data_IF_434436616958
#
_entry.id   IF_434436616958
#
_cell.length_a   1.000
_cell.length_b   1.000
_cell.length_c   1.000
_cell.angle_alpha   90.00
_cell.angle_beta   90.00
_cell.angle_gamma   90.00
#
_symmetry.space_group_name_H-M   'P 1'
#
loop_
_entity.id
_entity.type
_entity.pdbx_description
1 polymer ?
#
# COMPACT_ATOMS: atom_id res chain seq x y z
N UNK A 1 1.21 -29.03 52.93
CA UNK A 1 1.04 -28.31 53.63
C UNK A 1 2.18 -27.54 53.59
N UNK A 2 2.21 -26.31 53.14
CA UNK A 2 3.27 -25.09 52.89
C UNK A 2 2.98 -24.21 52.07
N UNK A 3 2.54 -22.98 52.46
CA UNK A 3 1.91 -21.87 51.54
C UNK A 3 2.73 -20.92 50.40
N UNK A 4 2.18 -20.68 49.82
CA UNK A 4 3.14 -19.92 48.56
C UNK A 4 2.30 -17.99 48.71
N UNK A 5 2.36 -17.52 49.27
CA UNK A 5 2.16 -15.99 49.82
C UNK A 5 2.04 -15.40 48.13
N UNK A 6 0.55 -15.01 47.87
CA UNK A 6 0.02 -13.90 46.33
C UNK A 6 0.75 -12.92 46.63
N UNK A 7 1.55 -12.52 45.76
CA UNK A 7 2.28 -11.11 45.28
C UNK A 7 0.91 -10.60 44.53
N UNK A 8 0.61 -9.29 44.79
CA UNK A 8 -0.40 -8.24 43.82
C UNK A 8 -0.66 -8.08 42.60
N UNK A 9 -1.05 -8.63 41.88
CA UNK A 9 -0.81 -8.12 40.41
C UNK A 9 -1.67 -6.59 40.43
N UNK A 10 -0.72 -5.34 40.64
CA UNK A 10 -1.15 -4.02 40.14
C UNK A 10 -1.66 -4.06 39.34
N UNK A 11 -2.95 -4.23 38.43
CA UNK A 11 -3.91 -4.76 37.51
C UNK A 11 -4.29 -2.77 37.71
N UNK A 12 -3.93 -1.81 36.61
CA UNK A 12 -4.16 -0.52 36.17
C UNK A 12 -5.54 -0.38 36.26
N UNK A 13 -6.37 -0.49 37.35
CA UNK A 13 -7.72 0.39 37.33
C UNK A 13 -7.94 1.63 36.73
N UNK A 14 -7.98 1.78 35.86
CA UNK A 14 -8.68 2.87 35.07
C UNK A 14 -10.24 3.03 35.55
N UNK A 15 -10.59 3.62 36.43
CA UNK A 15 -11.56 4.34 37.45
C UNK A 15 -12.64 4.20 36.06
N UNK A 16 -13.66 3.64 35.91
CA UNK A 16 -14.93 3.22 35.50
C UNK A 16 -15.71 4.22 36.53
N UNK A 17 -15.29 5.68 36.01
CA UNK A 17 -16.47 7.04 36.26
C UNK A 17 -17.45 7.34 35.25
N UNK A 18 -18.31 5.89 35.33
CA UNK A 18 -19.78 6.41 34.18
C UNK A 18 -20.40 7.24 35.01
N UNK A 19 -19.70 8.51 34.47
CA UNK A 19 -21.07 9.64 34.26
C UNK A 19 -21.87 9.14 32.85
N UNK A 20 -23.48 9.36 33.23
CA UNK A 20 -23.99 8.77 31.78
C UNK A 20 -23.44 9.78 30.58
N UNK A 21 -22.53 9.79 29.34
CA UNK A 21 -22.72 10.28 28.41
C UNK A 21 -23.35 9.84 27.50
N UNK A 22 -25.04 9.55 27.99
CA UNK A 22 -25.89 8.95 26.94
C UNK A 22 -26.62 9.43 25.51
N UNK A 23 -25.40 10.14 25.31
CA UNK A 23 -25.64 11.14 24.11
C UNK A 23 -25.22 10.22 23.09
N UNK A 24 -23.87 9.53 23.64
CA UNK A 24 -23.14 9.16 21.89
C UNK A 24 -23.06 7.91 22.44
N UNK A 25 -23.81 6.99 21.28
CA UNK A 25 -22.71 5.65 20.59
C UNK A 25 -20.91 5.56 20.70
N UNK A 26 -20.45 4.87 21.21
CA UNK A 26 -19.12 4.45 21.27
C UNK A 26 -18.87 3.51 20.89
N UNK A 27 -17.59 2.98 20.03
CA UNK A 27 -17.04 0.93 19.28
C UNK A 27 -15.87 1.29 19.53
N UNK A 28 -15.57 0.39 20.42
CA UNK A 28 -13.95 0.18 20.51
C UNK A 28 -13.40 -1.01 19.37
N UNK A 29 -12.60 -0.81 18.30
CA UNK A 29 -11.99 -2.17 18.05
C UNK A 29 -10.26 -2.35 17.86
N UNK A 30 -10.12 -3.62 18.14
CA UNK A 30 -8.35 -3.82 18.08
C UNK A 30 -7.97 -4.64 17.35
N UNK A 31 -7.24 -4.76 16.62
CA UNK A 31 -6.19 -5.99 16.00
C UNK A 31 -4.92 -5.90 16.29
N UNK A 32 -4.75 -7.59 17.01
CA UNK A 32 -3.08 -7.26 17.10
C UNK A 32 -3.10 -8.51 16.02
N UNK A 33 -1.51 -8.28 15.29
CA UNK A 33 -1.15 -9.13 14.06
C UNK A 33 0.66 -9.36 14.33
N UNK A 34 0.70 -10.51 14.29
CA UNK A 34 1.99 -11.64 14.04
C UNK A 34 2.36 -11.52 12.52
N UNK A 35 3.35 -10.61 12.10
CA UNK A 35 3.53 -10.95 9.74
C UNK A 35 5.05 -11.53 10.51
N UNK A 36 5.32 -12.59 9.31
CA UNK A 36 6.87 -13.28 9.11
C UNK A 36 6.26 -13.35 7.93
N UNK A 37 8.07 -12.56 6.80
CA UNK A 37 8.64 -13.44 6.20
C UNK A 37 9.88 -14.05 6.19
N UNK A 38 9.74 -15.47 5.53
CA UNK A 38 10.99 -16.22 5.44
C UNK A 38 11.30 -15.81 4.32
N UNK A 39 12.56 -15.18 4.07
CA UNK A 39 13.20 -15.44 2.74
C UNK A 39 13.94 -16.79 2.45
N UNK A 40 14.30 -17.25 1.07
CA UNK A 40 14.41 -18.33 0.62
C UNK A 40 16.37 -18.53 0.27
N UNK A 41 16.47 -16.97 -0.38
CA UNK A 41 18.15 -16.80 -0.99
C UNK A 41 18.64 -16.07 0.30
N UNK A 42 20.05 -17.01 0.67
CA UNK A 42 21.10 -16.58 1.58
C UNK A 42 22.34 -16.02 0.76
N UNK A 43 22.35 -15.49 -0.55
CA UNK A 43 23.59 -15.36 -1.00
C UNK A 43 23.78 -14.29 -0.23
N UNK A 44 25.52 -14.18 -0.48
CA UNK A 44 26.40 -13.21 0.21
C UNK A 44 25.92 -12.01 -0.25
N UNK A 45 25.97 -10.95 0.46
CA UNK A 45 25.84 -9.44 0.31
C UNK A 45 26.79 -9.22 -0.93
N UNK A 46 26.32 -8.48 -1.96
CA UNK A 46 27.35 -7.80 -2.67
C UNK A 46 27.00 -6.67 -3.28
N UNK A 47 27.39 -5.19 -2.90
CA UNK A 47 27.09 -4.32 -3.23
C UNK A 47 26.96 -3.84 -4.44
N UNK A 48 28.15 -3.65 -4.80
CA UNK A 48 29.25 -3.72 -6.25
C UNK A 48 28.65 -4.40 -7.38
N UNK A 49 27.83 -5.70 -7.08
CA UNK A 49 27.76 -6.27 -8.20
C UNK A 49 26.08 -6.39 -8.14
N UNK A 50 25.23 -5.90 -6.73
CA UNK A 50 23.97 -5.91 -7.10
C UNK A 50 23.44 -7.12 -6.18
N UNK A 51 24.43 -7.87 -5.70
CA UNK A 51 23.53 -9.19 -5.32
C UNK A 51 23.04 -9.15 -3.69
N UNK A 52 22.26 -9.30 -3.74
CA UNK A 52 20.65 -9.81 -2.23
C UNK A 52 20.64 -10.39 -2.02
N UNK A 53 20.32 -11.10 -0.56
CA UNK A 53 19.75 -11.67 0.17
C UNK A 53 18.25 -11.51 0.22
N UNK A 54 17.09 -12.86 0.64
CA UNK A 54 16.18 -12.10 0.76
C UNK A 54 15.91 -11.88 2.25
N UNK A 55 15.26 -10.96 2.45
CA UNK A 55 15.16 -10.42 4.06
C UNK A 55 14.34 -11.60 4.63
N UNK A 56 14.53 -12.05 5.75
CA UNK A 56 13.54 -12.67 7.00
C UNK A 56 13.29 -12.00 8.06
N UNK A 57 12.11 -11.86 8.51
CA UNK A 57 11.66 -10.43 9.27
C UNK A 57 10.43 -11.28 10.07
N UNK A 58 10.42 -10.81 11.37
CA UNK A 58 9.01 -11.24 11.82
C UNK A 58 8.80 -9.59 13.00
N UNK A 59 7.17 -9.02 12.37
CA UNK A 59 6.81 -8.06 12.99
C UNK A 59 5.58 -8.61 13.87
N UNK A 60 5.73 -7.77 15.12
CA UNK A 60 4.21 -7.46 16.07
C UNK A 60 3.78 -6.48 16.03
N UNK A 61 2.51 -6.48 15.97
CA UNK A 61 1.17 -4.85 16.30
C UNK A 61 1.10 -5.06 16.74
N UNK A 62 0.00 -3.74 17.28
CA UNK A 62 -1.16 -3.82 17.91
C UNK A 62 -2.29 -2.32 17.44
N UNK A 63 -3.30 -2.28 16.57
CA UNK A 63 -4.04 -1.39 16.59
C UNK A 63 -5.33 -1.17 17.24
N UNK A 64 -5.74 -0.10 17.73
CA UNK A 64 -6.61 0.10 18.13
C UNK A 64 -7.68 1.31 18.13
N UNK A 65 -8.81 1.10 17.82
CA UNK A 65 -9.40 2.04 17.59
C UNK A 65 -11.08 2.91 18.37
N UNK A 66 -11.21 3.57 18.19
CA UNK A 66 -12.54 4.50 19.18
C UNK A 66 -13.54 5.03 17.92
N UNK A 67 -13.97 4.69 17.86
CA UNK A 67 -15.39 5.37 16.76
C UNK A 67 -16.40 6.12 17.44
N UNK A 68 -17.19 7.35 17.66
CA UNK A 68 -18.46 7.93 17.97
C UNK A 68 -19.48 8.27 17.25
N UNK A 69 -20.64 8.26 17.42
CA UNK A 69 -21.67 9.10 16.46
C UNK A 69 -21.81 10.40 17.40
N UNK A 70 -21.47 11.29 16.95
CA UNK A 70 -21.86 12.98 17.67
C UNK A 70 -23.17 13.29 17.32
N UNK A 71 -24.05 12.90 16.74
CA UNK A 71 -25.22 13.17 16.43
C UNK A 71 -26.40 11.85 16.41
N UNK A 72 -27.51 12.67 17.58
CA UNK A 72 -28.84 11.22 17.74
C UNK A 72 -28.95 10.78 16.49
N UNK A 73 -29.31 9.47 16.79
CA UNK A 73 -29.91 8.73 15.78
C UNK A 73 -31.58 9.25 14.54
N UNK A 74 -32.41 10.23 15.66
CA UNK A 74 -33.33 10.98 15.21
C UNK A 74 -33.10 11.76 14.70
N UNK A 75 -32.12 12.46 14.46
CA UNK A 75 -32.17 13.68 13.50
C UNK A 75 -31.88 13.50 11.99
N UNK A 76 -32.93 13.19 11.20
CA UNK A 76 -33.11 12.65 10.23
C UNK A 76 -32.00 13.50 9.13
N UNK A 77 -31.47 12.27 8.59
CA UNK A 77 -30.90 11.58 6.95
C UNK A 77 -29.56 12.36 7.50
N UNK A 78 -28.85 12.99 8.85
CA UNK A 78 -27.38 13.50 9.08
C UNK A 78 -27.09 12.40 9.74
N UNK A 79 -25.28 12.30 9.87
CA UNK A 79 -24.84 11.45 10.74
C UNK A 79 -23.22 12.00 11.10
N UNK A 80 -22.78 12.61 12.06
CA UNK A 80 -21.72 13.27 12.16
C UNK A 80 -20.90 11.68 13.18
N UNK A 81 -19.31 11.54 12.54
CA UNK A 81 -19.15 10.49 12.87
C UNK A 81 -17.36 11.18 13.51
N UNK A 82 -16.94 10.67 14.98
CA UNK A 82 -15.58 11.07 14.48
C UNK A 82 -15.09 9.82 15.44
N UNK A 83 -13.57 9.06 14.54
CA UNK A 83 -12.47 8.07 15.00
C UNK A 83 -11.05 8.76 15.13
N UNK A 84 -10.99 7.65 16.37
CA UNK A 84 -9.56 7.88 16.60
C UNK A 84 -8.64 6.92 16.62
N UNK A 85 -7.76 6.51 16.32
CA UNK A 85 -6.93 4.98 16.05
C UNK A 85 -5.64 5.27 16.28
N UNK A 86 -4.97 3.99 16.34
CA UNK A 86 -3.56 4.27 17.02
C UNK A 86 -3.27 2.98 16.69
N UNK A 87 -1.57 2.20 16.15
CA UNK A 87 -0.75 1.30 15.46
C UNK A 87 0.49 1.51 16.25
N UNK A 88 1.05 0.51 16.94
CA UNK A 88 1.97 0.49 17.63
C UNK A 88 2.60 -0.81 17.43
N UNK A 89 3.67 -1.14 16.56
CA UNK A 89 4.42 -2.44 16.42
C UNK A 89 6.10 -2.00 16.71
N UNK A 90 6.67 -3.39 16.60
CA UNK A 90 7.93 -3.58 16.27
C UNK A 90 8.77 -5.03 15.32
N UNK A 91 9.54 -4.97 15.26
CA UNK A 91 10.71 -5.95 14.78
C UNK A 91 10.98 -7.01 15.83
N UNK A 92 10.15 -7.98 15.96
CA UNK A 92 10.76 -9.23 16.69
C UNK A 92 12.35 -10.24 16.22
N UNK A 93 12.15 -9.80 14.89
CA UNK A 93 13.58 -10.48 14.17
C UNK A 93 13.54 -10.12 12.99
N UNK A 94 15.26 -9.72 12.65
CA UNK A 94 15.17 -9.16 11.57
C UNK A 94 17.38 -9.74 10.96
N UNK A 95 17.08 -9.95 10.05
CA UNK A 95 18.12 -11.00 9.59
C UNK A 95 19.22 -10.50 8.84
N UNK A 96 18.78 -8.65 8.73
CA UNK A 96 19.88 -7.48 7.70
C UNK A 96 20.78 -7.09 8.55
N UNK A 97 20.06 -7.16 9.89
CA UNK A 97 20.75 -6.42 11.19
C UNK A 97 22.18 -6.32 10.86
N UNK A 98 22.78 -7.58 10.71
CA UNK A 98 24.65 -8.19 10.59
C UNK A 98 25.01 -8.74 9.51
N UNK A 99 24.46 -8.30 8.41
CA UNK A 99 24.89 -8.59 7.40
C UNK A 99 26.36 -8.26 6.53
N UNK A 100 26.65 -8.72 5.79
CA UNK A 100 28.44 -8.11 5.89
C UNK A 100 28.65 -7.40 4.28
N UNK A 101 28.59 -6.43 3.75
CA UNK A 101 29.16 -6.44 2.57
C UNK A 101 29.94 -7.34 1.48
N UNK A 102 30.12 -8.11 1.11
CA UNK A 102 31.46 -8.50 0.08
C UNK A 102 32.39 -7.30 -0.29
N UNK A 103 31.66 -6.37 -0.84
CA UNK A 103 32.51 -5.70 -1.54
C UNK A 103 33.39 -4.48 -0.69
N UNK A 104 33.41 -4.26 0.72
CA UNK A 104 33.99 -3.15 1.39
C UNK A 104 33.93 -4.18 3.01
N UNK A 105 33.68 -5.24 3.42
CA UNK A 105 33.88 -6.29 4.21
C UNK A 105 33.55 -5.03 5.55
N UNK A 106 32.47 -4.41 5.41
CA UNK A 106 31.60 -3.75 6.47
C UNK A 106 30.45 -3.80 6.75
N UNK A 107 29.43 -4.04 7.66
CA UNK A 107 28.46 -4.15 8.18
C UNK A 107 27.32 -3.38 7.27
N UNK A 108 26.53 -3.74 6.71
CA UNK A 108 25.64 -2.96 5.41
C UNK A 108 24.79 -2.13 6.03
N UNK A 109 24.33 -2.53 7.58
CA UNK A 109 23.12 -1.59 8.42
C UNK A 109 21.81 -2.76 7.42
N UNK A 110 20.48 -2.58 8.76
CA UNK A 110 19.08 -2.68 8.67
C UNK A 110 18.63 -2.18 7.56
N UNK A 111 17.87 -2.17 6.66
CA UNK A 111 17.10 -1.54 5.97
C UNK A 111 15.36 -2.35 5.94
N UNK A 112 15.22 -3.13 7.10
CA UNK A 112 13.84 -3.31 7.57
C UNK A 112 12.78 -2.12 8.05
N UNK A 113 14.03 -0.72 8.61
CA UNK A 113 12.71 0.29 8.47
C UNK A 113 11.89 0.93 7.56
N UNK A 114 11.78 0.56 6.11
CA UNK A 114 11.32 0.53 5.25
C UNK A 114 9.81 -0.14 5.50
N UNK A 115 10.02 -1.23 5.87
CA UNK A 115 8.66 -1.79 5.95
C UNK A 115 7.87 -1.18 7.72
N UNK A 116 9.04 -1.27 9.05
CA UNK A 116 9.00 -0.80 10.16
C UNK A 116 9.17 0.37 10.90
N UNK A 117 8.68 1.71 10.85
CA UNK A 117 9.14 2.35 11.63
C UNK A 117 10.18 3.95 10.83
N UNK A 118 10.37 3.50 9.27
CA UNK A 118 10.94 4.69 8.66
C UNK A 118 10.54 6.05 9.01
N UNK A 119 11.64 6.69 9.84
CA UNK A 119 11.47 8.24 9.78
C UNK A 119 12.07 9.48 9.13
N UNK A 120 11.92 9.98 8.12
CA UNK A 120 13.10 10.54 7.85
C UNK A 120 12.63 11.94 7.45
N UNK A 121 11.56 12.66 8.52
CA UNK A 121 10.81 13.83 8.52
C UNK A 121 9.54 14.02 7.86
N UNK A 122 9.04 14.78 7.98
CA UNK A 122 7.82 14.78 7.30
C UNK A 122 7.88 14.69 5.73
N UNK A 123 9.11 16.29 5.41
CA UNK A 123 9.65 16.32 4.06
C UNK A 123 10.22 15.56 3.83
N UNK A 124 11.15 14.62 4.37
CA UNK A 124 12.01 13.41 3.77
C UNK A 124 13.29 14.43 3.59
N UNK A 125 13.38 15.22 5.00
CA UNK A 125 14.73 16.14 5.25
C UNK A 125 15.36 16.26 6.54
N UNK A 126 15.10 14.89 6.91
CA UNK A 126 15.83 14.23 8.37
C UNK A 126 17.76 14.06 7.57
N UNK A 127 18.52 14.78 8.67
CA UNK A 127 20.19 14.34 8.40
C UNK A 127 20.55 13.43 8.60
N UNK A 128 19.74 12.21 8.81
CA UNK A 128 19.99 10.95 8.77
C UNK A 128 19.76 10.12 7.32
N UNK A 129 18.96 10.76 6.62
CA UNK A 129 18.02 9.54 5.79
C UNK A 129 18.94 9.07 4.81
N UNK A 130 19.95 9.04 4.34
CA UNK A 130 21.01 8.52 3.31
C UNK A 130 21.97 7.47 4.19
N UNK A 131 22.14 7.84 5.88
CA UNK A 131 22.57 5.99 6.66
C UNK A 131 21.31 5.39 6.52
N UNK A 132 21.32 4.38 6.45
CA UNK A 132 20.93 3.15 6.86
C UNK A 132 21.00 2.91 8.27
N UNK A 133 21.94 2.43 9.10
CA UNK A 133 22.24 2.79 10.55
C UNK A 133 21.61 3.83 11.14
N UNK A 134 21.80 4.82 10.97
CA UNK A 134 21.04 6.55 11.77
C UNK A 134 19.66 6.02 11.07
N UNK A 135 19.13 5.65 10.14
CA UNK A 135 17.66 5.68 9.66
C UNK A 135 17.00 4.54 10.52
N UNK A 136 17.93 3.33 10.70
CA UNK A 136 17.18 2.38 11.86
C UNK A 136 17.33 3.17 13.40
N UNK A 137 18.03 3.86 13.50
CA UNK A 137 18.51 3.91 15.10
C UNK A 137 17.31 5.16 15.53
N UNK A 138 16.70 5.85 14.28
CA UNK A 138 15.70 6.98 14.46
C UNK A 138 14.18 6.12 13.74
N UNK A 139 14.14 5.12 13.89
CA UNK A 139 12.41 4.84 13.67
C UNK A 139 11.41 5.23 14.57
N UNK A 140 10.91 5.20 14.19
CA UNK A 140 9.32 5.53 14.78
C UNK A 140 7.83 4.44 14.48
N UNK A 141 8.24 3.64 15.60
CA UNK A 141 7.46 2.38 15.62
C UNK A 141 5.74 2.53 15.79
N UNK A 142 5.31 3.16 16.11
CA UNK A 142 3.97 3.87 16.28
C UNK A 142 3.34 5.35 14.98
N UNK A 143 1.66 4.68 14.79
CA UNK A 143 1.23 5.83 13.98
C UNK A 143 -0.04 6.09 14.95
N UNK A 144 -0.52 7.16 14.88
CA UNK A 144 -1.73 7.78 14.79
C UNK A 144 -2.32 8.11 13.41
N UNK A 145 -3.04 6.90 12.98
CA UNK A 145 -3.64 6.41 11.84
C UNK A 145 -4.72 7.30 11.63
N UNK A 146 -5.92 7.15 12.33
CA UNK A 146 -6.99 8.26 12.31
C UNK A 146 -7.36 8.93 13.31
N UNK A 147 -7.30 9.80 12.76
CA UNK A 147 -8.01 11.11 13.73
C UNK A 147 -9.02 12.23 12.66
N UNK A 148 -10.27 11.98 12.18
CA UNK A 148 -11.39 11.97 11.42
C UNK A 148 -12.89 12.64 11.75
N UNK A 149 -13.22 13.43 10.71
CA UNK A 149 -14.35 13.54 11.29
C UNK A 149 -15.35 13.17 9.59
N UNK A 150 -16.33 12.47 9.96
CA UNK A 150 -17.34 12.20 8.80
C UNK A 150 -18.89 12.59 8.65
N UNK A 151 -19.03 13.47 8.04
CA UNK A 151 -20.53 14.07 7.87
C UNK A 151 -20.92 13.39 6.71
N UNK A 152 -22.31 13.03 7.22
CA UNK A 152 -23.14 12.60 5.55
C UNK A 152 -24.32 12.99 6.13
N UNK A 153 -24.76 13.12 4.95
CA UNK A 153 -26.84 13.85 4.78
C UNK A 153 -27.02 12.79 3.82
N UNK A 154 -27.89 12.06 4.23
CA UNK A 154 -28.47 10.84 3.56
C UNK A 154 -27.69 10.18 2.45
N UNK A 155 -27.93 9.58 1.60
CA UNK A 155 -26.85 8.91 0.37
C UNK A 155 -26.47 10.60 -0.79
N UNK A 156 -26.48 11.34 -0.18
CA UNK A 156 -26.41 12.62 -1.26
C UNK A 156 -25.16 13.30 -0.89
N UNK A 157 -24.67 13.90 0.42
CA UNK A 157 -23.74 14.29 0.01
C UNK A 157 -22.63 13.81 1.37
N UNK A 158 -21.40 13.34 1.57
CA UNK A 158 -20.25 12.54 2.40
C UNK A 158 -19.29 13.97 2.47
N UNK A 159 -19.28 14.14 3.86
CA UNK A 159 -17.38 14.51 4.00
C UNK A 159 -16.82 13.97 4.82
N UNK A 160 -15.93 13.82 4.28
CA UNK A 160 -14.54 13.34 5.26
C UNK A 160 -13.07 14.16 5.56
N UNK A 161 -13.05 14.56 7.16
CA UNK A 161 -11.49 15.53 6.68
C UNK A 161 -10.31 14.88 7.97
N UNK A 162 -9.41 14.87 7.89
CA UNK A 162 -8.57 14.67 9.00
C UNK A 162 -7.93 13.41 8.21
N UNK A 163 -7.62 12.44 9.26
CA UNK A 163 -6.62 11.20 8.83
C UNK A 163 -7.44 10.29 8.92
N UNK A 164 -7.35 9.12 7.69
CA UNK A 164 -8.48 8.15 7.50
C UNK A 164 -7.52 7.11 6.31
N UNK A 165 -8.24 5.92 6.35
CA UNK A 165 -7.93 4.94 5.84
C UNK A 165 -8.36 5.73 3.56
N UNK A 166 -7.59 5.73 2.86
CA UNK A 166 -7.88 6.21 1.83
C UNK A 166 -8.65 5.02 0.65
N UNK A 167 -9.22 5.42 0.09
CA UNK A 167 -9.85 4.66 -1.11
C UNK A 167 -9.88 4.67 -2.48
N UNK A 168 -8.80 5.97 -2.95
CA UNK A 168 -8.57 6.31 -3.54
C UNK A 168 -7.22 4.81 -4.55
N UNK A 169 -7.68 4.95 -6.15
CA UNK A 169 -7.02 3.95 -6.85
C UNK A 169 -5.23 4.43 -6.91
N UNK A 170 -4.62 5.71 -6.92
CA UNK A 170 -3.32 6.82 -6.66
C UNK A 170 -3.17 6.76 -5.21
N UNK A 171 -3.91 6.77 -4.31
CA UNK A 171 -3.83 6.49 -2.91
C UNK A 171 -3.92 5.57 -1.78
N UNK A 172 -2.90 4.97 -1.90
CA UNK A 172 -3.13 3.74 -0.62
C UNK A 172 -2.93 3.94 0.36
N UNK A 173 -2.84 2.87 1.31
CA UNK A 173 -2.42 3.49 2.98
C UNK A 173 -3.78 4.60 3.25
N UNK A 174 -3.56 5.30 4.76
CA UNK A 174 -3.39 6.74 5.57
C UNK A 174 -3.52 7.88 4.75
N UNK A 175 -4.57 8.80 4.81
CA UNK A 175 -3.97 9.86 4.25
C UNK A 175 -4.89 11.30 5.18
N UNK A 176 -4.01 12.45 5.16
CA UNK A 176 -4.11 13.21 5.87
C UNK A 176 -4.69 14.61 4.38
N UNK A 177 -5.86 14.40 4.98
CA UNK A 177 -6.50 15.83 3.98
C UNK A 177 -8.07 15.71 4.03
N UNK A 178 -8.93 15.84 2.80
CA UNK A 178 -10.51 15.28 2.77
C UNK A 178 -11.02 14.77 1.75
N UNK A 179 -12.04 14.64 1.56
CA UNK A 179 -12.98 13.78 0.63
C UNK A 179 -14.71 14.42 0.86
N UNK A 180 -15.08 14.41 -0.44
CA UNK A 180 -15.89 15.00 -0.77
C UNK A 180 -16.57 13.73 -1.43
N UNK A 181 -17.72 13.24 -1.02
CA UNK A 181 -18.73 12.64 -2.43
C UNK A 181 -20.12 13.98 -2.28
N UNK A 182 -20.34 13.60 -3.65
CA UNK A 182 -21.81 14.57 -3.95
C UNK A 182 -22.78 13.88 -4.81
N UNK A 183 -23.74 13.46 -5.00
CA UNK A 183 -24.82 12.60 -5.55
C UNK A 183 -25.19 13.66 -6.49
N UNK A 184 -25.28 13.92 -7.35
CA UNK A 184 -25.86 15.07 -8.49
C UNK A 184 -26.98 14.29 -8.64
N UNK A 185 -27.43 13.07 -9.11
CA UNK A 185 -28.75 12.37 -9.11
C UNK A 185 -28.48 10.46 -9.30
N UNK A 186 -29.42 10.04 -9.56
CA UNK A 186 -29.18 8.29 -9.32
C UNK A 186 -28.19 7.79 -10.02
N UNK A 187 -27.67 8.50 -11.29
CA UNK A 187 -26.82 7.92 -12.14
C UNK A 187 -25.35 8.42 -12.19
N UNK A 188 -25.79 10.11 -11.26
CA UNK A 188 -24.41 11.09 -11.58
C UNK A 188 -23.38 10.80 -10.07
N UNK A 189 -22.55 10.83 -10.04
CA UNK A 189 -21.69 11.44 -8.37
C UNK A 189 -20.49 11.91 -8.92
N UNK A 190 -20.32 13.03 -7.99
CA UNK A 190 -18.68 13.92 -8.08
C UNK A 190 -18.43 13.35 -6.76
N UNK A 191 -16.57 13.14 -6.97
CA UNK A 191 -15.74 12.94 -5.88
C UNK A 191 -14.58 14.34 -6.05
N UNK A 192 -14.69 14.91 -4.85
CA UNK A 192 -13.07 15.62 -4.65
C UNK A 192 -12.14 14.74 -3.99
N UNK A 193 -10.74 14.28 -3.98
CA UNK A 193 -10.59 14.38 -3.12
C UNK A 193 -8.67 15.10 -2.72
N UNK A 194 -8.42 15.28 -1.66
CA UNK A 194 -7.07 16.40 -1.42
C UNK A 194 -6.39 15.11 -0.48
N UNK A 195 -5.01 14.86 -0.57
CA UNK A 195 -4.45 14.47 0.54
C UNK A 195 -2.80 15.40 0.82
N UNK A 196 -2.65 15.63 2.01
CA UNK A 196 -1.27 16.42 2.50
C UNK A 196 -0.50 15.33 3.42
N UNK A 197 -0.29 14.40 3.31
CA UNK A 197 0.34 13.61 3.63
C UNK A 197 -0.30 12.11 3.76
N UNK A 198 0.40 11.02 4.20
CA UNK A 198 0.61 9.80 3.76
C UNK A 198 1.33 9.08 5.37
N UNK A 199 0.36 8.28 5.54
CA UNK A 199 0.73 6.68 6.75
C UNK A 199 0.61 5.55 6.28
N UNK A 200 1.94 4.50 6.84
CA UNK A 200 1.38 2.76 6.99
C UNK A 200 0.97 2.56 7.88
N UNK A 201 0.05 1.75 8.25
CA UNK A 201 -0.41 0.94 9.61
C UNK A 201 -0.83 -0.07 9.48
N UNK A 202 -0.19 -0.94 9.24
CA UNK A 202 -0.75 -2.34 8.85
C UNK A 202 0.20 -3.41 9.26
N UNK A 203 0.21 -4.61 10.01
CA UNK A 203 1.23 -5.73 10.30
C UNK A 203 2.31 -5.71 9.44
N UNK A 204 2.64 -5.68 8.22
CA UNK A 204 3.62 -5.64 7.58
C UNK A 204 4.05 -3.82 7.30
N UNK A 205 3.35 -3.31 8.04
CA UNK A 205 3.70 -2.00 7.04
C UNK A 205 3.48 -0.76 8.66
N UNK A 206 4.57 -0.24 8.84
CA UNK A 206 4.46 0.94 9.92
C UNK A 206 5.48 1.90 9.30
N UNK A 207 4.84 3.01 8.89
CA UNK A 207 5.10 4.47 8.42
C UNK A 207 4.70 5.87 8.78
N UNK A 208 5.02 6.38 9.97
CA UNK A 208 4.46 7.99 10.18
C UNK A 208 4.77 8.66 9.16
N UNK A 209 3.51 9.53 9.66
CA UNK A 209 3.41 10.70 8.54
C UNK A 209 4.16 11.20 8.09
N UNK A 210 4.42 11.24 6.55
CA UNK A 210 5.30 11.99 5.69
C UNK A 210 4.68 12.79 4.25
N UNK A 211 5.15 13.77 3.85
CA UNK A 211 4.96 14.04 2.67
C UNK A 211 4.97 13.41 1.06
N UNK A 212 4.45 12.10 0.58
CA UNK A 212 4.45 11.77 -0.81
C UNK A 212 5.10 12.29 -1.62
N UNK A 213 4.86 13.54 -1.92
CA UNK A 213 5.51 14.15 -3.05
C UNK A 213 6.00 15.54 -2.17
N UNK A 214 7.04 16.04 -2.58
CA UNK A 214 7.90 17.30 -1.90
C UNK A 214 8.32 18.15 -3.00
N UNK A 215 7.98 19.82 -3.73
CA UNK A 215 8.93 20.46 -4.44
C UNK A 215 9.44 21.43 -3.57
N UNK A 216 10.33 22.23 -4.46
CA UNK A 216 11.01 23.35 -4.31
C UNK A 216 9.76 24.51 -4.50
N UNK A 217 9.61 25.24 -3.90
CA UNK A 217 9.36 26.61 -3.77
C UNK A 217 10.03 27.40 -3.46
N UNK A 218 10.73 28.61 -4.12
CA UNK A 218 11.54 29.28 -3.87
C UNK A 218 12.81 29.46 -2.15
N UNK A 219 13.49 27.97 -3.13
CA UNK A 219 14.38 27.22 -1.84
C UNK A 219 14.07 26.78 -0.83
N UNK A 220 12.96 26.09 -0.60
CA UNK A 220 12.07 25.82 0.47
C UNK A 220 11.24 24.54 0.22
N UNK A 221 11.42 23.28 0.76
CA UNK A 221 10.68 22.34 0.47
C UNK A 221 8.92 22.50 0.93
N UNK A 222 8.23 21.57 0.05
CA UNK A 222 6.41 21.86 0.50
C UNK A 222 6.10 21.08 -0.12
N UNK A 223 4.97 20.56 0.58
CA UNK A 223 3.75 19.69 0.28
C UNK A 223 2.63 20.51 -0.63
N UNK A 224 2.94 20.82 -1.38
CA UNK A 224 1.55 20.92 -2.20
C UNK A 224 0.19 20.14 -1.75
N UNK A 225 0.34 19.29 -1.84
CA UNK A 225 -0.77 17.57 -1.65
C UNK A 225 -0.74 17.16 -3.30
N UNK A 226 -1.40 16.50 -3.33
CA UNK A 226 -1.91 15.48 -4.22
C UNK A 226 -3.74 15.64 -3.93
N UNK A 227 -3.96 15.96 -5.19
CA UNK A 227 -5.79 16.23 -5.09
C UNK A 227 -6.22 14.94 -6.56
N UNK A 228 -7.44 15.29 -6.50
CA UNK A 228 -7.94 14.22 -7.46
C UNK A 228 -9.75 14.56 -7.62
N UNK A 229 -10.05 14.84 -8.85
CA UNK A 229 -11.58 14.93 -8.53
C UNK A 229 -12.01 13.47 -10.09
N UNK A 230 -13.07 13.11 -9.40
CA UNK A 230 -13.55 12.09 -10.52
C UNK A 230 -15.86 12.55 -10.37
N UNK A 231 -15.82 11.79 -11.65
CA UNK A 231 -16.89 11.87 -11.88
C UNK A 231 -17.42 10.52 -12.02
N UNK A 232 -18.51 10.13 -11.61
CA UNK A 232 -19.17 8.93 -11.47
C UNK A 232 -20.47 8.89 -12.69
N UNK A 233 -20.25 8.06 -13.53
CA UNK A 233 -21.61 7.92 -14.64
C UNK A 233 -21.99 6.51 -14.28
N UNK A 234 -22.78 6.06 -13.89
CA UNK A 234 -23.27 4.67 -13.43
C UNK A 234 -24.52 4.02 -14.15
N UNK A 235 -24.85 3.26 -14.26
CA UNK A 235 -25.51 2.22 -15.02
C UNK A 235 -25.74 0.71 -14.34
N UNK A 236 -26.57 0.20 -15.03
CA UNK A 236 -26.96 -1.36 -14.38
C UNK A 236 -25.50 -1.86 -14.76
N UNK A 237 -24.53 -1.71 -15.73
CA UNK A 237 -24.12 -2.72 -15.97
C UNK A 237 -22.33 -2.51 -16.06
N UNK A 238 -22.65 -1.12 -16.15
CA UNK A 238 -21.48 -0.37 -16.60
C UNK A 238 -21.17 0.88 -15.55
N UNK A 239 -19.93 1.17 -15.31
CA UNK A 239 -19.40 2.40 -14.39
C UNK A 239 -18.84 3.27 -15.34
N UNK A 240 -18.18 4.07 -15.75
CA UNK A 240 -17.45 4.85 -16.14
C UNK A 240 -17.20 6.43 -15.05
N UNK A 241 -15.74 6.14 -14.82
CA UNK A 241 -15.32 7.24 -13.83
C UNK A 241 -14.31 7.93 -14.94
N UNK A 242 -14.09 9.18 -15.35
CA UNK A 242 -13.30 10.05 -15.78
C UNK A 242 -12.98 10.83 -14.37
N UNK A 243 -11.30 11.12 -14.27
CA UNK A 243 -10.72 11.38 -13.50
C UNK A 243 -9.45 12.52 -13.67
N UNK A 244 -9.44 13.24 -12.97
CA UNK A 244 -8.08 14.14 -12.93
C UNK A 244 -7.27 14.01 -11.38
N UNK A 245 -6.20 13.49 -11.42
CA UNK A 245 -5.24 13.86 -10.67
C UNK A 245 -4.55 14.80 -11.09
N UNK A 246 -3.72 15.82 -10.09
CA UNK A 246 -3.13 17.03 -9.79
C UNK A 246 -2.26 16.79 -8.42
N UNK A 247 -0.52 17.20 -8.61
CA UNK A 247 -0.01 17.21 -7.87
C UNK A 247 0.40 18.64 -8.19
N UNK A 248 0.58 19.97 -7.36
CA UNK A 248 1.17 21.33 -8.61
C UNK A 248 2.41 21.25 -8.21
N UNK A 249 2.93 21.61 -9.15
CA UNK A 249 4.33 21.53 -9.45
C UNK A 249 5.03 20.48 -9.69
N UNK A 250 4.34 19.32 -10.15
CA UNK A 250 4.57 18.05 -10.16
C UNK A 250 4.38 17.22 -11.18
N UNK A 251 3.05 17.35 -11.70
CA UNK A 251 2.15 16.82 -12.59
C UNK A 251 1.08 16.99 -12.82
N UNK A 252 0.37 16.77 -13.63
CA UNK A 252 -1.03 16.87 -14.41
C UNK A 252 -1.72 15.28 -14.78
N UNK A 253 -2.51 14.43 -14.84
CA UNK A 253 -2.70 13.00 -14.65
C UNK A 253 -4.35 12.85 -14.99
N UNK A 254 -4.84 13.62 -16.42
CA UNK A 254 -6.53 12.71 -16.72
C UNK A 254 -6.67 11.37 -17.04
N UNK A 255 -7.47 10.52 -17.01
CA UNK A 255 -7.53 9.23 -16.94
C UNK A 255 -8.90 8.87 -16.95
N UNK A 256 -9.85 7.55 -17.59
CA UNK A 256 -10.88 6.75 -16.87
C UNK A 256 -11.08 5.93 -16.34
N UNK A 257 -11.41 5.46 -15.44
CA UNK A 257 -12.03 4.32 -15.37
C UNK A 257 -13.45 3.64 -15.80
N UNK A 258 -12.93 2.06 -16.44
CA UNK A 258 -14.49 1.79 -16.67
C UNK A 258 -14.73 0.56 -16.08
N UNK A 259 -15.93 0.17 -15.08
CA UNK A 259 -15.94 -1.13 -14.96
C UNK A 259 -17.12 -1.95 -15.56
N UNK A 260 -17.30 -2.80 -16.19
CA UNK A 260 -18.10 -3.45 -16.59
C UNK A 260 -18.89 -4.81 -15.50
N UNK A 261 -19.86 -4.94 -15.41
CA UNK A 261 -20.39 -6.35 -14.60
C UNK A 261 -21.48 -6.91 -15.00
N UNK A 262 -21.72 -8.41 -15.25
CA UNK A 262 -22.34 -8.68 -16.38
C UNK A 262 -23.97 -9.04 -15.14
N UNK A 263 -23.40 -9.23 -13.98
CA UNK A 263 -24.13 -9.38 -12.32
C UNK A 263 -23.76 -8.95 -11.36
N UNK A 264 -24.29 -7.35 -11.17
CA UNK A 264 -24.19 -7.17 -10.15
C UNK A 264 -24.76 -7.43 -9.11
N UNK A 265 -25.89 -8.25 -8.96
CA UNK A 265 -26.66 -9.29 -7.94
C UNK A 265 -25.86 -10.54 -7.57
N UNK A 266 -24.87 -11.03 -8.16
CA UNK A 266 -24.30 -12.30 -8.02
C UNK A 266 -24.17 -12.88 -6.45
N UNK A 267 -24.66 -13.31 -6.04
CA UNK A 267 -24.50 -13.95 -4.92
C UNK A 267 -23.94 -15.22 -4.51
N UNK A 268 -22.66 -15.76 -5.79
CA UNK A 268 -22.17 -17.41 -5.34
C UNK A 268 -22.59 -17.90 -6.15
N UNK A 269 -24.00 -18.08 -6.65
CA UNK A 269 -24.73 -18.59 -8.08
C UNK A 269 -24.31 -18.52 -9.23
N UNK A 270 -23.67 -19.48 -10.40
CA UNK A 270 -24.13 -19.07 -11.86
C UNK A 270 -22.83 -18.57 -12.17
N UNK A 271 -22.85 -17.57 -13.07
CA UNK A 271 -21.80 -16.94 -13.60
C UNK A 271 -21.67 -15.59 -13.73
N UNK A 272 -20.71 -14.79 -13.45
CA UNK A 272 -20.31 -13.14 -13.54
C UNK A 272 -18.89 -12.86 -13.96
N UNK A 273 -19.34 -11.86 -14.87
CA UNK A 273 -18.06 -11.16 -15.89
C UNK A 273 -17.46 -9.85 -15.21
N UNK A 274 -16.34 -9.76 -14.76
CA UNK A 274 -16.11 -8.31 -14.54
C UNK A 274 -15.27 -7.80 -15.31
N UNK A 275 -15.08 -6.96 -15.96
CA UNK A 275 -13.83 -6.27 -16.70
C UNK A 275 -13.85 -4.82 -15.68
N UNK A 276 -12.23 -4.77 -15.16
CA UNK A 276 -11.97 -3.37 -15.41
C UNK A 276 -10.96 -2.87 -16.20
N UNK A 277 -11.19 -1.51 -16.61
CA UNK A 277 -10.22 -0.83 -17.85
C UNK A 277 -10.02 0.42 -16.71
N UNK A 278 -8.70 0.87 -16.60
CA UNK A 278 -8.16 1.58 -16.48
C UNK A 278 -7.11 2.38 -16.63
N UNK A 279 -7.19 3.74 -17.54
CA UNK A 279 -6.03 4.68 -18.30
C UNK A 279 -5.90 6.05 -17.69
N UNK A 280 -4.11 6.14 -17.27
CA UNK A 280 -4.17 7.07 -16.93
C UNK A 280 -3.16 8.33 -18.33
N UNK A 281 -2.76 9.51 -17.91
CA UNK A 281 -1.82 10.02 -18.94
C UNK A 281 -0.74 11.29 -18.05
N UNK A 282 -0.52 11.04 -17.25
CA UNK A 282 0.44 12.00 -16.49
C UNK A 282 1.46 12.75 -17.27
N UNK A 283 1.47 14.04 -17.31
CA UNK A 283 2.11 15.11 -17.87
C UNK A 283 2.82 15.71 -16.71
N UNK A 284 4.42 15.89 -16.77
CA UNK A 284 4.94 16.38 -15.81
C UNK A 284 5.66 17.63 -15.81
N UNK A 285 5.64 18.30 -14.69
CA UNK A 285 6.19 19.40 -14.46
C UNK A 285 7.47 19.20 -15.33
N UNK A 286 8.17 21.13 -16.27
CA UNK A 286 8.97 20.54 -16.98
C UNK A 286 10.81 20.40 -16.38
N UNK A 287 10.20 21.03 -15.04
CA UNK A 287 11.95 20.98 -14.11
C UNK A 287 11.93 19.03 -13.64
N UNK A 288 11.28 18.52 -13.93
CA UNK A 288 11.26 16.85 -13.54
C UNK A 288 11.78 16.51 -14.86
N UNK A 289 11.73 16.87 -16.25
CA UNK A 289 11.63 15.89 -17.41
C UNK A 289 13.05 15.26 -17.42
N UNK A 290 13.92 15.72 -17.06
CA UNK A 290 15.39 15.63 -17.16
C UNK A 290 15.90 14.52 -15.94
N UNK A 291 14.92 14.15 -14.53
CA UNK A 291 15.68 13.63 -13.38
C UNK A 291 15.11 12.16 -13.37
N UNK A 292 16.15 11.20 -13.35
CA UNK A 292 15.73 9.81 -13.08
C UNK A 292 14.74 9.33 -12.07
N UNK A 293 14.33 8.30 -12.54
CA UNK A 293 13.06 7.37 -11.47
C UNK A 293 12.97 6.04 -11.79
N UNK A 294 13.85 5.47 -11.44
CA UNK A 294 13.87 3.95 -11.48
C UNK A 294 14.93 3.56 -12.89
N UNK A 295 16.13 4.12 -12.90
CA UNK A 295 16.73 4.38 -14.10
C UNK A 295 16.74 4.67 -15.31
N UNK A 296 15.11 5.55 -15.20
CA UNK A 296 14.52 6.64 -16.36
C UNK A 296 14.50 7.67 -16.42
N UNK A 297 14.71 8.69 -17.39
CA UNK A 297 13.92 9.66 -16.89
C UNK A 297 12.33 10.01 -17.31
N UNK A 298 12.11 10.84 -16.48
CA UNK A 298 10.88 11.15 -15.92
C UNK A 298 9.79 11.31 -17.25
N UNK A 299 10.57 12.29 -17.98
CA UNK A 299 9.66 12.62 -19.46
C UNK A 299 8.89 13.49 -19.37
N UNK A 300 8.36 14.26 -20.35
CA UNK A 300 7.23 15.11 -20.58
C UNK A 300 6.02 14.92 -20.42
N UNK A 301 5.38 13.28 -20.95
CA UNK A 301 4.34 12.75 -20.72
C UNK A 301 4.87 11.11 -19.70
N UNK A 302 3.56 10.75 -19.33
CA UNK A 302 3.55 8.95 -19.73
C UNK A 302 2.39 8.48 -19.45
N UNK A 303 2.21 7.20 -19.88
CA UNK A 303 0.77 6.55 -20.25
C UNK A 303 0.70 5.46 -19.17
N UNK A 304 -0.10 4.73 -18.71
CA UNK A 304 -0.19 3.30 -17.99
C UNK A 304 -1.69 2.76 -18.33
N UNK A 305 -1.66 1.52 -18.95
CA UNK A 305 -3.29 1.22 -19.16
C UNK A 305 -3.03 -0.55 -18.25
N UNK A 306 -3.71 -0.57 -17.84
CA UNK A 306 -4.65 -1.63 -16.56
C UNK A 306 -5.93 -1.88 -17.62
N UNK A 307 -5.94 -3.21 -17.84
CA UNK A 307 -7.19 -4.23 -17.99
C UNK A 307 -7.11 -5.92 -17.15
N UNK A 308 -7.81 -5.57 -17.14
CA UNK A 308 -8.11 -7.38 -15.89
C UNK A 308 -9.98 -7.24 -16.18
N UNK A 309 -9.53 -8.96 -16.63
CA UNK A 309 -10.83 -9.43 -16.17
C UNK A 309 -10.99 -11.04 -15.15
N UNK A 310 -12.34 -10.93 -15.03
CA UNK A 310 -12.52 -11.83 -13.93
C UNK A 310 -14.03 -12.27 -14.25
N UNK A 311 -13.78 -13.48 -13.90
CA UNK A 311 -14.92 -14.41 -14.10
C UNK A 311 -15.23 -15.51 -12.87
N UNK A 312 -16.15 -14.91 -11.80
CA UNK A 312 -16.57 -15.43 -10.80
C UNK A 312 -17.91 -16.43 -10.95
N UNK A 313 -17.46 -18.05 -10.59
CA UNK A 313 -18.51 -18.75 -11.03
C UNK A 313 -19.03 -19.74 -9.65
N UNK A 314 -19.96 -19.65 -9.02
CA UNK A 314 -20.59 -20.07 -7.95
C UNK A 314 -19.20 -19.22 -6.85
N UNK A 315 -18.58 -20.55 -5.90
CA UNK A 315 -17.66 -19.86 -4.91
C UNK A 315 -16.42 -19.93 -5.72
N UNK A 316 -16.01 -20.53 -6.94
CA UNK A 316 -14.72 -19.98 -7.72
C UNK A 316 -14.28 -18.86 -8.59
N UNK A 317 -13.11 -18.04 -8.67
CA UNK A 317 -13.19 -16.84 -9.34
C UNK A 317 -11.91 -17.44 -10.07
N UNK A 318 -11.63 -16.99 -11.46
CA UNK A 318 -10.27 -17.01 -12.34
C UNK A 318 -10.38 -15.56 -13.10
N UNK A 319 -9.32 -15.83 -13.95
CA UNK A 319 -8.81 -14.32 -14.72
C UNK A 319 -7.77 -14.26 -15.46
N UNK A 320 -7.69 -12.76 -15.92
CA UNK A 320 -6.28 -12.78 -16.32
C UNK A 320 -6.24 -10.94 -16.01
N UNK A 321 -5.63 -10.53 -16.46
CA UNK A 321 -4.87 -9.11 -17.02
C UNK A 321 -3.45 -8.67 -17.45
N UNK A 322 -3.49 -7.44 -18.07
CA UNK A 322 -2.74 -6.93 -18.80
C UNK A 322 -2.10 -5.55 -18.16
N UNK A 323 -1.17 -4.90 -17.87
CA UNK A 323 -0.72 -4.04 -17.42
C UNK A 323 0.50 -3.22 -18.10
N UNK A 324 0.40 -1.95 -18.68
CA UNK A 324 1.61 -1.48 -19.44
C UNK A 324 1.70 0.44 -19.24
N UNK A 325 2.87 0.53 -18.98
CA UNK A 325 3.44 1.65 -18.99
C UNK A 325 3.84 2.24 -20.45
N UNK A 326 3.79 3.40 -20.68
CA UNK A 326 4.62 4.03 -21.78
C UNK A 326 4.95 5.03 -21.39
N UNK A 327 6.58 5.47 -21.53
CA UNK A 327 7.37 6.20 -20.94
C UNK A 327 7.18 5.88 -19.33
N UNK A 328 7.56 6.88 -18.68
CA UNK A 328 7.87 6.54 -16.91
C UNK A 328 6.30 7.39 -16.31
N UNK A 329 5.50 6.70 -16.75
CA UNK A 329 3.84 6.66 -16.29
C UNK A 329 4.21 6.75 -14.94
N UNK A 330 4.17 5.91 -13.92
CA UNK A 330 4.16 5.71 -12.28
C UNK A 330 5.39 6.37 -11.81
N UNK A 331 6.07 7.71 -12.47
CA UNK A 331 7.09 8.17 -11.67
C UNK A 331 6.11 9.22 -10.83
N UNK A 332 6.63 9.93 -10.00
CA UNK A 332 5.50 10.45 -8.91
C UNK A 332 4.08 10.43 -8.97
N UNK A 333 3.37 9.11 -9.33
CA UNK A 333 2.56 9.49 -9.09
C UNK A 333 1.91 7.42 -8.78
N UNK A 334 2.85 6.68 -9.59
CA UNK A 334 2.49 5.03 -9.33
C UNK A 334 2.58 4.19 -8.03
N UNK A 335 3.36 5.11 -6.84
CA UNK A 335 4.29 4.91 -5.93
C UNK A 335 3.48 4.45 -4.36
N UNK A 336 2.70 5.74 -4.50
CA UNK A 336 2.17 5.92 -3.32
C UNK A 336 0.25 5.02 -3.28
N UNK A 337 0.01 4.49 -4.57
CA UNK A 337 -0.89 4.38 -4.70
C UNK A 337 -1.00 3.64 -6.15
N UNK A 338 -1.37 2.44 -6.52
CA UNK A 338 -1.85 2.39 -8.20
C UNK A 338 -2.80 0.82 -8.19
N UNK A 339 -3.60 1.00 -8.97
CA UNK A 339 -4.85 -0.04 -9.51
C UNK A 339 -4.00 -1.36 -9.35
N UNK A 340 -3.26 -1.50 -9.76
CA UNK A 340 -2.34 -3.11 -10.24
C UNK A 340 -3.43 -3.91 -9.32
N UNK A 341 -4.11 -4.53 -9.23
CA UNK A 341 -4.30 -5.90 -8.76
C UNK A 341 -3.98 -7.22 -8.18
N UNK A 342 -1.75 -6.99 -7.83
CA UNK A 342 -0.89 -7.69 -7.87
C UNK A 342 -0.33 -7.11 -7.02
N UNK A 343 1.11 -7.24 -6.03
CA UNK A 343 1.37 -7.16 -5.05
C UNK A 343 2.67 -6.37 -5.99
N UNK A 344 2.73 -5.25 -5.67
CA UNK A 344 4.31 -4.44 -6.40
C UNK A 344 5.07 -4.32 -5.12
N UNK A 345 5.16 -4.82 -4.25
CA UNK A 345 5.76 -4.38 -2.92
C UNK A 345 6.81 -5.45 -2.63
N UNK A 346 6.86 -6.80 -3.26
CA UNK A 346 7.07 -8.18 -2.69
C UNK A 346 8.58 -8.11 -3.24
N UNK A 347 9.25 -6.97 -3.65
CA UNK A 347 10.55 -7.33 -4.74
C UNK A 347 11.90 -7.08 -3.62
N UNK A 348 12.76 -6.98 -3.24
CA UNK A 348 14.02 -6.36 -2.68
C UNK A 348 13.59 -5.21 -1.91
N UNK A 349 14.15 -5.12 -0.57
CA UNK A 349 14.10 -4.07 -0.14
C UNK A 349 15.11 -3.02 -0.41
N UNK A 350 16.46 -3.87 -0.99
CA UNK A 350 17.28 -3.36 -1.32
C UNK A 350 17.07 -2.43 -2.28
N UNK A 351 15.74 -2.59 -2.94
CA UNK A 351 15.35 -1.62 -4.18
C UNK A 351 14.56 -0.92 -4.36
N UNK A 352 13.96 -0.55 -3.03
CA UNK A 352 12.83 0.08 -2.21
C UNK A 352 11.43 -0.64 -2.56
N UNK A 353 11.56 -2.02 -2.32
CA UNK A 353 10.81 -3.05 -2.43
C UNK A 353 9.65 -3.40 -4.07
N UNK A 354 9.98 -2.33 -4.39
CA UNK A 354 8.81 -1.92 -5.64
C UNK A 354 9.48 -2.84 -6.60
N UNK A 355 8.27 -3.55 -7.29
CA UNK A 355 8.08 -4.22 -8.36
C UNK A 355 8.73 -3.74 -9.69
N UNK A 356 9.37 -4.33 -10.46
CA UNK A 356 9.54 -3.16 -11.80
C UNK A 356 8.53 -3.29 -12.86
N UNK A 357 7.03 -4.19 -12.50
CA UNK A 357 5.64 -3.17 -13.52
C UNK A 357 5.00 -1.74 -13.01
N UNK A 358 6.34 -1.48 -12.30
CA UNK A 358 5.84 0.27 -12.06
C UNK A 358 6.66 0.91 -12.47
N UNK A 359 7.99 0.26 -13.80
CA UNK A 359 9.03 1.24 -14.21
C UNK A 359 8.68 1.69 -15.85
N UNK A 360 9.15 2.54 -15.82
CA UNK A 360 9.46 3.14 -17.47
C UNK A 360 8.89 1.75 -18.06
N UNK A 361 8.26 2.19 -19.32
CA UNK A 361 8.31 1.48 -20.91
C UNK A 361 8.22 -0.28 -20.49
N UNK A 362 7.61 -0.72 -19.04
CA UNK A 362 7.37 -2.24 -18.44
C UNK A 362 5.87 -2.76 -19.10
N UNK A 363 5.57 -3.84 -19.31
CA UNK A 363 4.92 -4.78 -20.11
C UNK A 363 4.64 -5.72 -19.03
N UNK A 364 3.27 -6.05 -18.32
CA UNK A 364 2.99 -7.37 -17.24
C UNK A 364 1.94 -7.96 -17.92
N UNK A 365 1.88 -9.20 -17.68
CA UNK A 365 0.80 -9.91 -17.85
C UNK A 365 0.74 -11.00 -16.72
N UNK A 366 -0.62 -11.35 -15.89
CA UNK A 366 -0.79 -11.96 -15.26
C UNK A 366 -2.56 -12.95 -15.19
N UNK A 367 -2.41 -14.19 -14.72
CA UNK A 367 -3.47 -15.07 -14.91
C UNK A 367 -3.57 -15.56 -13.19
N UNK A 368 -4.82 -15.72 -12.87
CA UNK A 368 -4.99 -16.23 -11.42
C UNK A 368 -6.44 -16.97 -11.39
N UNK A 369 -6.20 -17.58 -10.46
CA UNK A 369 -6.95 -18.45 -10.25
C UNK A 369 -7.93 -19.10 -8.29
N UNK A 370 -8.82 -19.21 -8.21
CA UNK A 370 -9.31 -19.26 -6.46
C UNK A 370 -10.77 -19.35 -6.60
N UNK A 371 -10.83 -19.81 -4.92
CA UNK A 371 -12.32 -19.91 -4.69
C UNK A 371 -11.83 -19.91 -2.96
N UNK A 372 -12.99 -20.17 -2.59
CA UNK A 372 -13.63 -19.48 -0.77
C UNK A 372 -14.52 -20.97 -0.31
N UNK A 373 -14.21 -21.97 -0.03
CA UNK A 373 -14.58 -22.99 0.66
C UNK A 373 -15.13 -23.05 2.10
N UNK A 374 -16.19 -22.79 2.78
CA UNK A 374 -16.67 -22.90 4.05
C UNK A 374 -15.62 -22.07 5.29
N UNK A 375 -14.89 -20.78 4.62
CA UNK A 375 -14.03 -19.86 5.42
C UNK A 375 -12.95 -20.43 5.31
N UNK A 376 -12.26 -21.49 4.35
CA UNK A 376 -10.77 -21.66 3.72
C UNK A 376 -10.99 -20.57 2.37
N UNK A 377 -10.08 -19.67 2.08
CA UNK A 377 -10.02 -19.64 0.46
C UNK A 377 -8.54 -19.46 0.55
N UNK A 378 -8.35 -20.05 -0.97
CA UNK A 378 -7.24 -20.18 -1.70
C UNK A 378 -7.17 -19.56 -3.16
N UNK A 379 -5.84 -19.16 -3.53
CA UNK A 379 -5.46 -18.55 -4.91
C UNK A 379 -4.44 -18.62 -5.59
N UNK A 380 -4.02 -18.95 -6.67
CA UNK A 380 -2.94 -18.95 -7.21
C UNK A 380 -2.80 -17.87 -8.32
N UNK A 381 -2.01 -16.84 -8.30
CA UNK A 381 -1.54 -16.04 -9.64
C UNK A 381 -0.44 -15.93 -9.99
N UNK A 382 -0.35 -15.85 -11.28
CA UNK A 382 1.12 -16.19 -11.76
C UNK A 382 1.41 -14.85 -12.71
N UNK A 383 2.18 -14.57 -12.91
CA UNK A 383 2.34 -13.18 -13.35
C UNK A 383 4.20 -13.22 -14.32
N UNK A 384 4.32 -12.20 -15.28
CA UNK A 384 5.41 -12.26 -15.95
C UNK A 384 5.65 -10.74 -16.21
N UNK A 385 6.90 -9.85 -16.34
CA UNK A 385 7.05 -8.18 -16.37
C UNK A 385 8.24 -8.07 -16.80
N UNK A 386 7.84 -7.56 -18.38
CA UNK A 386 9.25 -7.04 -18.83
C UNK A 386 9.52 -5.39 -18.95
N UNK A 387 10.58 -5.29 -18.27
CA UNK A 387 10.77 -3.26 -18.30
C UNK A 387 12.41 -3.52 -18.68
N UNK A 388 11.98 -2.01 -19.39
CA UNK A 388 13.47 -1.48 -20.04
C UNK A 388 15.29 -1.92 -18.35
N UNK A 389 14.77 -1.95 -17.40
CA UNK A 389 15.65 -2.28 -16.40
C UNK A 389 15.91 -3.78 -15.99
N UNK A 390 14.53 -4.17 -16.51
CA UNK A 390 14.60 -6.20 -15.85
C UNK A 390 13.41 -6.49 -16.16
N UNK A 391 14.01 -7.83 -16.14
CA UNK A 391 12.36 -9.19 -16.55
C UNK A 391 12.06 -9.34 -15.08
N UNK A 392 10.82 -9.96 -14.61
CA UNK A 392 10.59 -10.27 -13.53
C UNK A 392 9.32 -11.41 -13.70
N UNK A 393 9.63 -12.84 -12.94
CA UNK A 393 8.74 -13.80 -13.06
C UNK A 393 8.08 -14.14 -11.73
N UNK A 394 6.67 -14.38 -11.30
CA UNK A 394 6.41 -15.07 -10.32
C UNK A 394 5.00 -16.04 -10.14
N UNK A 395 5.36 -16.75 -9.03
CA UNK A 395 3.86 -17.98 -8.74
C UNK A 395 3.62 -17.43 -7.35
N UNK A 396 1.96 -17.19 -7.19
CA UNK A 396 2.10 -17.12 -5.54
C UNK A 396 0.84 -18.08 -5.37
N UNK A 397 1.12 -18.48 -4.24
CA UNK A 397 0.05 -19.61 -3.11
C UNK A 397 -0.44 -18.76 -2.18
N UNK A 398 -1.86 -17.86 -2.20
CA UNK A 398 -2.02 -17.45 -0.78
C UNK A 398 -3.33 -18.44 -0.80
N UNK A 399 -2.75 -18.80 0.55
CA UNK A 399 -3.92 -19.62 1.46
C UNK A 399 -4.57 -18.92 3.08
N UNK A 400 -5.79 -18.57 2.90
CA UNK A 400 -5.89 -18.02 4.02
C UNK A 400 -7.09 -18.83 5.00
N UNK A 401 -7.26 -18.96 6.23
CA UNK A 401 -8.37 -18.97 7.15
C UNK A 401 -9.13 -18.31 7.93
N UNK A 402 -10.37 -18.00 8.03
CA UNK A 402 -11.12 -17.08 9.05
C UNK A 402 -11.61 -18.06 10.39
N UNK A 403 -11.63 -17.82 11.07
CA UNK A 403 -12.16 -18.49 12.36
C UNK A 403 -12.91 -17.23 13.10
N UNK A 404 -14.21 -17.58 12.62
CA UNK A 404 -15.38 -16.26 13.17
C UNK A 404 -15.28 -15.35 12.88
N UNK A 405 -15.14 -14.33 14.01
CA UNK A 405 -14.75 -12.92 13.87
C UNK A 405 -13.70 -13.09 14.97
N UNK A 406 -13.02 -13.55 15.55
CA UNK A 406 -11.89 -13.12 16.39
C UNK A 406 -10.38 -13.45 15.88
N UNK A 407 -10.22 -14.37 14.84
CA UNK A 407 -8.94 -14.39 14.15
C UNK A 407 -8.87 -15.03 12.94
N UNK A 408 -8.13 -14.60 12.50
CA UNK A 408 -7.57 -15.33 10.65
C UNK A 408 -6.17 -15.56 10.72
N UNK A 409 -5.82 -16.48 9.47
CA UNK A 409 -4.18 -16.49 9.13
C UNK A 409 -4.03 -16.52 7.60
N UNK A 410 -3.58 -15.81 7.13
CA UNK A 410 -2.99 -15.42 5.60
C UNK A 410 -1.69 -16.13 5.36
N UNK A 411 -1.52 -16.93 4.83
CA UNK A 411 0.09 -17.73 4.18
C UNK A 411 -0.10 -17.58 2.34
N UNK A 412 0.83 -16.91 2.35
CA UNK A 412 1.46 -16.65 0.94
C UNK A 412 2.95 -17.44 0.80
N UNK A 413 3.20 -18.29 -0.25
CA UNK A 413 3.93 -19.35 -0.99
C UNK A 413 4.52 -18.63 -2.14
N UNK A 414 5.94 -17.99 -2.57
CA UNK A 414 5.81 -17.25 -3.84
C UNK A 414 7.11 -17.51 -4.43
N UNK A 415 6.77 -18.11 -5.50
CA UNK A 415 8.59 -17.81 -6.24
C UNK A 415 8.05 -16.46 -6.83
N UNK A 416 10.05 -16.17 -7.33
CA UNK A 416 10.01 -15.01 -7.72
C UNK A 416 11.27 -14.44 -8.07
N UNK A 417 11.28 -14.44 -8.91
CA UNK A 417 12.60 -14.17 -9.65
C UNK A 417 12.76 -12.69 -10.46
N UNK A 418 14.00 -12.12 -10.33
CA UNK A 418 14.46 -11.07 -10.66
C UNK A 418 15.36 -11.11 -11.98
N UNK A 419 15.27 -10.68 -13.16
CA UNK A 419 16.53 -10.26 -14.08
C UNK A 419 16.87 -8.91 -14.36
N UNK A 420 17.65 -8.42 -13.91
CA UNK A 420 18.53 -7.77 -13.95
C UNK A 420 18.50 -7.24 -15.79
N UNK A 421 18.65 -6.64 -16.73
CA UNK A 421 19.35 -6.28 -17.55
C UNK A 421 20.11 -5.81 -17.49
N UNK A 422 21.58 -6.00 -18.86
CA UNK A 422 23.09 -5.03 -18.62
C UNK A 422 22.61 -3.94 -18.81
N UNK A 423 23.57 -2.98 -17.95
CA UNK A 423 23.29 -1.56 -17.83
C UNK A 423 22.56 -1.18 -16.60
N UNK A 424 21.88 -2.29 -15.48
CA UNK A 424 20.99 -1.66 -14.51
C UNK A 424 21.37 -2.70 -13.31
N UNK A 425 21.08 -2.15 -11.86
CA UNK A 425 21.68 -3.31 -10.92
C UNK A 425 20.98 -2.58 -9.70
N UNK A 426 19.98 -3.68 -8.75
CA UNK A 426 19.04 -3.76 -8.13
C UNK A 426 18.64 -2.34 -7.32
N UNK A 427 20.43 -1.69 -6.38
CA UNK A 427 20.08 -0.87 -5.51
C UNK A 427 20.44 0.12 -6.10
N UNK A 428 20.17 0.57 -7.38
CA UNK A 428 20.97 2.18 -8.11
C UNK A 428 19.41 2.33 -8.90
N UNK A 429 18.92 3.16 -8.72
CA UNK A 429 17.68 4.07 -8.74
C UNK A 429 17.26 5.22 -9.49
N UNK A 430 18.62 5.90 -9.57
CA UNK A 430 18.17 6.91 -10.08
C UNK A 430 19.36 7.63 -11.12
N UNK A 431 20.26 6.35 -11.31
CA UNK A 431 21.49 6.53 -12.42
C UNK A 431 20.91 6.29 -13.73
N UNK A 432 21.15 6.99 -14.83
CA UNK A 432 21.15 6.19 -15.85
C UNK A 432 21.77 5.09 -16.57
N UNK A 433 21.51 4.74 -17.68
CA UNK A 433 22.25 3.12 -17.86
C UNK A 433 23.67 3.28 -17.95
N UNK A 434 24.23 2.18 -17.47
CA UNK A 434 25.75 2.30 -16.82
C UNK A 434 26.12 0.56 -17.43
N UNK A 435 27.07 0.64 -19.03
CA UNK A 435 27.81 -0.28 -19.33
C UNK A 435 28.40 -1.26 -18.11
N UNK A 436 29.05 -1.10 -17.33
CA UNK A 436 29.78 -1.47 -15.85
C UNK A 436 28.77 -2.67 -15.52
N UNK A 437 27.74 -2.28 -15.27
CA UNK A 437 26.98 -2.96 -14.45
C UNK A 437 26.29 -4.63 -15.64
N UNK A 438 26.21 -5.69 -14.48
CA UNK A 438 26.37 -7.04 -15.58
C UNK A 438 25.01 -7.51 -15.31
N UNK A 439 24.44 -8.05 -16.48
CA UNK A 439 23.86 -8.44 -16.27
C UNK A 439 23.22 -9.79 -14.75
N UNK A 440 22.42 -9.89 -14.00
CA UNK A 440 22.31 -11.09 -13.36
C UNK A 440 20.86 -11.54 -12.87
N UNK A 441 20.95 -12.78 -12.25
CA UNK A 441 19.33 -13.63 -12.05
C UNK A 441 19.25 -13.77 -10.20
N UNK A 442 18.19 -12.55 -10.17
CA UNK A 442 18.12 -13.08 -8.49
C UNK A 442 17.16 -13.52 -8.01
N UNK A 443 16.98 -14.78 -6.81
CA UNK A 443 15.52 -15.43 -6.61
C UNK A 443 15.01 -14.43 -5.30
N UNK A 444 14.11 -14.08 -5.02
CA UNK A 444 13.23 -13.29 -4.30
C UNK A 444 11.99 -13.97 -3.26
N UNK A 445 12.44 -15.64 -3.50
CA UNK A 445 11.44 -16.65 -3.33
C UNK A 445 11.11 -16.30 -1.65
N UNK A 446 9.83 -16.36 -1.11
CA UNK A 446 9.77 -16.05 0.46
C UNK A 446 8.21 -16.87 0.53
N UNK A 447 8.46 -17.25 2.30
CA UNK A 447 7.10 -17.60 2.54
C UNK A 447 6.44 -16.35 3.64
N UNK A 448 5.29 -15.85 2.98
CA UNK A 448 4.61 -15.04 4.25
C UNK A 448 3.32 -15.61 4.78
N UNK A 449 3.71 -15.08 6.26
CA UNK A 449 2.37 -15.60 7.32
C UNK A 449 1.78 -14.27 7.89
N UNK A 450 0.67 -14.07 7.59
CA UNK A 450 -0.14 -13.00 8.92
C UNK A 450 -0.62 -14.02 9.90
N UNK A 451 -0.94 -13.58 11.20
CA UNK A 451 -1.65 -14.30 12.30
C UNK A 451 -2.71 -13.12 13.04
N UNK A 452 -3.85 -13.06 12.63
CA UNK A 452 -4.60 -11.61 13.34
C UNK A 452 -5.53 -12.02 14.45
N UNK A 453 -5.88 -11.45 15.73
CA UNK A 453 -6.52 -11.12 16.40
C UNK A 453 -7.27 -10.05 16.34
N UNK A 454 -8.97 -10.30 16.47
CA UNK A 454 -9.81 -9.10 16.42
C UNK A 454 -10.31 -9.08 17.58
N UNK A 455 -10.13 -7.87 18.18
CA UNK A 455 -11.29 -7.58 19.74
C UNK A 455 -12.19 -6.03 20.02
#
# INVERSE_FOLDING_TARGET
MLKFQKLPLLFVSILYNQSPLLAFDYKFSGVAESFSKVGFNHSKLNSKEGIFPTATFVTATIKLQVDSNLLPKNIEKHSLKIGIGGILGALAYDSTKTLIDQATHQIYGSELFFFIGRWWGYLGDAPWKDSRIESDAHTRNYVLYNSYLFYSYGDKFHLKLGRYLSNMDFMSGYTQGFELDYKINSKIALKWFSSFGRALAAGQWIRDWYAPIVTEDGRKDVDYGIHAVQLYFSSKHVQATPFFYFSPKTYEAPGIKIHIDSNPKFRGLGLRSQTLINVIFPVYAKDLYDVYWRNSKIGEWGSSLLIHQRFDYNEFNFGFGYYQNFGNANARIGWYGNPIPFDIRSNSIYGLVFSNAVTADSVSGYVFGGGVYRGFLWGILGRYTYATRASERSINLHLGYKWGSFASVDVNLQYYAVSMHNGYKVNDLTSPFNKAFKANTQDRNNLMVSVKFFF
#
